data_IF_290415820455
#
_entry.id   IF_290415820455
#
_cell.length_a   1.000
_cell.length_b   1.000
_cell.length_c   1.000
_cell.angle_alpha   90.00
_cell.angle_beta   90.00
_cell.angle_gamma   90.00
#
_symmetry.space_group_name_H-M   'P 1'
#
loop_
_entity.id
_entity.type
_entity.pdbx_description
1 polymer ?
#
# COMPACT_ATOMS: atom_id res chain seq x y z
N UNK A 1 28.97 -29.00 -22.87
CA UNK A 1 30.18 -28.69 -23.99
C UNK A 1 29.65 -28.17 -25.60
N UNK A 2 29.02 -26.56 -25.01
CA UNK A 2 28.18 -25.88 -26.01
C UNK A 2 29.43 -25.03 -26.95
N UNK A 3 30.16 -25.07 -28.19
CA UNK A 3 31.68 -24.54 -28.43
C UNK A 3 31.62 -22.94 -28.02
N UNK A 4 32.30 -22.37 -27.98
CA UNK A 4 33.12 -21.09 -27.89
C UNK A 4 32.36 -20.22 -29.28
N UNK A 5 31.33 -19.90 -29.91
CA UNK A 5 30.79 -19.27 -31.02
C UNK A 5 30.33 -18.27 -30.44
N UNK A 6 31.40 -16.99 -30.70
CA UNK A 6 30.49 -15.45 -30.56
C UNK A 6 29.26 -15.40 -30.35
N UNK A 7 28.13 -15.29 -29.27
CA UNK A 7 27.19 -15.16 -28.80
C UNK A 7 27.32 -13.79 -29.13
N UNK A 8 27.48 -12.70 -30.46
CA UNK A 8 27.34 -10.92 -30.42
C UNK A 8 26.67 -10.57 -29.69
N UNK A 9 27.11 -10.06 -28.72
CA UNK A 9 26.41 -9.09 -27.85
C UNK A 9 25.18 -8.56 -27.91
N UNK A 10 24.98 -8.38 -29.33
CA UNK A 10 24.15 -7.89 -29.60
C UNK A 10 22.65 -8.68 -30.06
N UNK A 11 23.43 -10.24 -30.98
CA UNK A 11 22.29 -10.84 -30.79
C UNK A 11 21.47 -11.76 -29.51
N UNK A 12 22.78 -11.25 -28.12
CA UNK A 12 22.34 -11.93 -26.96
C UNK A 12 21.31 -11.19 -26.16
N UNK A 13 21.27 -9.76 -26.57
CA UNK A 13 20.56 -8.72 -25.88
C UNK A 13 19.11 -8.40 -26.38
N UNK A 14 19.25 -8.95 -28.09
CA UNK A 14 17.73 -8.87 -28.65
C UNK A 14 16.87 -10.30 -28.41
N UNK A 15 17.69 -11.07 -28.26
CA UNK A 15 17.35 -12.19 -27.73
C UNK A 15 16.45 -12.17 -26.20
N UNK A 16 17.12 -12.20 -25.34
CA UNK A 16 17.11 -11.61 -23.92
C UNK A 16 16.32 -10.43 -23.38
N UNK A 17 15.82 -9.46 -24.57
CA UNK A 17 14.94 -8.55 -24.61
C UNK A 17 13.75 -8.81 -24.90
N UNK A 18 13.72 -9.94 -25.84
CA UNK A 18 12.25 -10.52 -26.37
C UNK A 18 11.77 -11.50 -25.39
N UNK A 19 12.45 -12.11 -25.01
CA UNK A 19 11.89 -13.15 -23.93
C UNK A 19 11.30 -12.71 -22.52
N UNK A 20 12.21 -11.66 -22.39
CA UNK A 20 11.69 -10.51 -20.99
C UNK A 20 10.68 -9.41 -21.64
N UNK A 21 10.54 -9.14 -22.43
CA UNK A 21 9.44 -8.71 -22.94
C UNK A 21 8.25 -9.39 -23.08
N UNK A 22 8.08 -10.85 -23.63
CA UNK A 22 7.07 -11.91 -23.73
C UNK A 22 6.93 -12.17 -22.27
N UNK A 23 7.48 -12.42 -21.30
CA UNK A 23 7.12 -12.35 -20.22
C UNK A 23 7.00 -11.53 -18.93
N UNK A 24 7.57 -9.97 -19.00
CA UNK A 24 7.98 -8.89 -18.63
C UNK A 24 7.68 -7.47 -18.90
N UNK A 25 6.81 -7.74 -20.27
CA UNK A 25 6.26 -6.05 -20.61
C UNK A 25 6.90 -4.99 -20.37
N UNK A 26 6.46 -5.14 -18.82
CA UNK A 26 7.45 -3.26 -18.31
C UNK A 26 8.61 -3.27 -18.32
N UNK A 27 9.53 -4.16 -18.35
CA UNK A 27 10.58 -4.46 -17.54
C UNK A 27 11.46 -3.90 -18.74
N UNK A 28 11.21 -4.67 -20.22
CA UNK A 28 12.07 -3.90 -21.23
C UNK A 28 12.80 -2.35 -21.28
N UNK A 29 11.73 -1.61 -21.13
CA UNK A 29 12.22 0.05 -20.62
C UNK A 29 13.75 -0.07 -19.80
N UNK A 30 13.41 -0.80 -19.20
CA UNK A 30 14.46 -0.77 -17.62
C UNK A 30 15.63 -1.44 -17.97
N UNK A 31 15.83 -2.37 -18.95
CA UNK A 31 16.95 -3.06 -18.58
C UNK A 31 18.23 -3.14 -19.67
N UNK A 32 19.79 -3.28 -18.94
CA UNK A 32 20.79 -3.12 -19.63
C UNK A 32 21.58 -4.24 -19.99
N UNK A 33 21.88 -5.23 -20.64
CA UNK A 33 22.99 -6.14 -21.01
C UNK A 33 24.44 -5.98 -21.49
N UNK A 34 24.92 -6.72 -20.70
CA UNK A 34 26.64 -6.44 -20.80
C UNK A 34 26.48 -7.99 -20.26
N UNK A 35 28.12 -8.02 -21.49
CA UNK A 35 28.60 -9.39 -21.34
C UNK A 35 30.41 -9.06 -20.96
N UNK A 36 30.42 -9.85 -19.72
CA UNK A 36 31.63 -9.68 -18.83
C UNK A 36 32.23 -10.90 -18.81
N UNK A 37 33.77 -10.91 -19.07
CA UNK A 37 33.89 -12.44 -19.07
C UNK A 37 33.19 -13.96 -19.39
N UNK A 38 32.89 -13.48 -20.50
CA UNK A 38 31.75 -14.72 -21.03
C UNK A 38 30.24 -15.03 -20.31
N UNK A 39 30.06 -14.37 -19.17
CA UNK A 39 28.99 -14.21 -18.51
C UNK A 39 28.07 -13.27 -18.88
N UNK A 40 26.61 -13.29 -19.16
CA UNK A 40 25.82 -12.48 -19.89
C UNK A 40 25.12 -11.65 -18.30
N UNK A 41 25.75 -10.69 -18.09
CA UNK A 41 24.63 -10.01 -17.31
C UNK A 41 23.52 -9.24 -17.30
N UNK A 42 22.34 -9.02 -16.26
CA UNK A 42 21.34 -8.30 -17.06
C UNK A 42 20.82 -7.46 -15.55
N UNK A 43 21.16 -6.31 -16.06
CA UNK A 43 20.85 -5.44 -14.97
C UNK A 43 20.10 -4.20 -15.21
N UNK A 44 19.81 -3.75 -14.18
CA UNK A 44 18.17 -2.43 -14.26
C UNK A 44 18.78 -1.26 -14.41
N UNK A 45 18.83 -0.52 -15.45
CA UNK A 45 19.57 1.11 -15.36
C UNK A 45 18.57 1.86 -14.84
N UNK A 46 19.21 2.20 -13.68
CA UNK A 46 18.15 2.73 -12.49
C UNK A 46 17.90 4.21 -12.92
N UNK A 47 18.56 4.82 -13.31
CA UNK A 47 18.24 6.43 -14.04
C UNK A 47 17.01 5.73 -15.43
N UNK A 48 17.14 5.21 -16.04
CA UNK A 48 15.80 4.91 -16.88
C UNK A 48 14.41 4.00 -16.22
N UNK A 49 14.75 3.35 -15.25
CA UNK A 49 13.72 3.12 -13.86
C UNK A 49 13.41 4.38 -13.16
N UNK A 50 13.76 5.62 -12.74
CA UNK A 50 13.45 6.33 -11.87
C UNK A 50 12.62 7.20 -13.34
N UNK A 51 13.12 7.67 -14.40
CA UNK A 51 12.63 8.48 -15.92
C UNK A 51 11.17 7.93 -15.81
N UNK A 52 11.68 6.54 -16.55
CA UNK A 52 10.03 5.42 -16.94
C UNK A 52 9.01 5.34 -15.60
N UNK A 53 9.60 5.29 -15.04
CA UNK A 53 8.96 4.43 -13.79
C UNK A 53 8.19 5.81 -13.00
N UNK A 54 8.64 6.70 -12.81
CA UNK A 54 7.43 8.22 -12.12
C UNK A 54 6.78 8.59 -13.16
N UNK A 55 7.17 8.46 -15.02
CA UNK A 55 6.33 8.94 -15.68
C UNK A 55 5.02 8.21 -15.78
N UNK A 56 4.94 6.72 -15.67
CA UNK A 56 4.35 5.73 -15.44
C UNK A 56 3.23 6.30 -14.56
N UNK A 57 3.83 6.16 -13.28
CA UNK A 57 3.25 6.68 -11.93
C UNK A 57 2.15 7.76 -12.23
N UNK A 58 2.67 9.04 -13.24
CA UNK A 58 2.03 9.82 -13.32
C UNK A 58 1.08 10.35 -14.51
N UNK A 59 1.07 9.44 -15.02
CA UNK A 59 0.07 8.80 -16.09
C UNK A 59 -0.88 8.36 -15.89
N UNK A 60 -0.62 7.13 -14.88
CA UNK A 60 -1.78 6.37 -14.50
C UNK A 60 -2.56 7.10 -12.78
N UNK A 61 -2.01 8.07 -12.37
CA UNK A 61 -2.13 8.56 -11.43
C UNK A 61 -2.82 7.75 -10.14
N UNK A 62 -4.04 8.39 -9.96
CA UNK A 62 -5.32 7.52 -8.76
C UNK A 62 -5.05 5.52 -9.48
N UNK A 63 -5.34 5.34 -10.81
CA UNK A 63 -5.22 4.07 -10.87
C UNK A 63 -3.89 3.27 -11.17
N UNK A 64 -2.75 4.08 -10.63
CA UNK A 64 -1.42 3.24 -10.32
C UNK A 64 -1.53 2.28 -9.39
N UNK A 65 -1.35 1.39 -9.83
CA UNK A 65 -1.26 -0.20 -9.11
C UNK A 65 -2.47 -1.02 -9.96
N UNK A 66 -3.64 -0.06 -10.34
CA UNK A 66 -4.42 -0.81 -10.84
C UNK A 66 -4.19 -2.01 -11.83
N UNK A 67 -4.35 -3.46 -11.64
CA UNK A 67 -4.29 -4.39 -12.09
C UNK A 67 -5.31 -5.11 -12.93
N UNK A 68 -5.30 -4.75 -14.23
CA UNK A 68 -6.57 -5.58 -14.83
C UNK A 68 -6.58 -7.13 -14.24
N UNK A 69 -6.97 -7.71 -13.05
CA UNK A 69 -7.16 -9.10 -13.05
C UNK A 69 -8.17 -9.64 -13.59
N UNK A 70 -9.24 -8.93 -13.42
CA UNK A 70 -10.99 -9.37 -14.03
C UNK A 70 -11.64 -8.31 -14.18
N UNK A 71 -12.32 -8.83 -14.98
CA UNK A 71 -13.73 -7.60 -15.77
C UNK A 71 -15.19 -8.17 -15.05
N UNK A 72 -14.92 -8.99 -14.60
CA UNK A 72 -16.30 -9.96 -13.24
C UNK A 72 -16.73 -8.62 -12.37
N UNK A 73 -17.95 -8.57 -12.09
CA UNK A 73 -18.78 -8.33 -11.12
C UNK A 73 -18.98 -9.48 -9.65
N UNK A 74 -19.07 -8.45 -8.80
CA UNK A 74 -18.93 -8.82 -7.89
C UNK A 74 -19.55 -8.23 -6.82
N UNK A 75 -20.19 -8.68 -6.22
CA UNK A 75 -21.48 -8.49 -4.73
C UNK A 75 -20.40 -9.01 -3.63
N UNK A 76 -20.23 -7.79 -2.50
CA UNK A 76 -19.80 -8.53 -1.43
C UNK A 76 -20.72 -7.86 -0.19
N UNK A 77 -21.07 -8.67 0.71
CA UNK A 77 -22.02 -8.69 1.93
C UNK A 77 -21.34 -9.57 2.81
N UNK A 78 -21.75 -9.05 4.25
CA UNK A 78 -21.69 -9.77 5.66
C UNK A 78 -22.97 -10.39 6.05
N UNK A 79 -22.68 -11.32 6.37
CA UNK A 79 -23.52 -12.80 6.80
C UNK A 79 -24.05 -12.03 7.94
N UNK A 80 -25.60 -12.53 8.16
CA UNK A 80 -26.54 -11.18 9.24
C UNK A 80 -26.12 -12.42 10.38
N UNK A 81 -25.11 -13.23 10.69
CA UNK A 81 -24.45 -13.86 11.82
C UNK A 81 -23.81 -13.15 12.82
N UNK A 82 -24.04 -12.01 12.45
CA UNK A 82 -22.44 -11.03 13.15
C UNK A 82 -23.22 -10.59 14.30
N UNK A 83 -22.79 -10.41 15.50
CA UNK A 83 -23.16 -9.25 16.25
C UNK A 83 -22.61 -7.98 16.21
N UNK A 84 -24.10 -7.01 15.92
CA UNK A 84 -23.84 -5.44 15.00
C UNK A 84 -23.00 -4.28 16.27
N UNK A 85 -23.09 -5.31 17.42
CA UNK A 85 -22.89 -4.68 18.71
C UNK A 85 -20.97 -4.72 18.86
N UNK A 86 -20.77 -5.96 18.06
CA UNK A 86 -19.48 -6.64 18.54
C UNK A 86 -18.02 -5.95 17.21
N UNK A 87 -16.76 -6.10 17.82
CA UNK A 87 -15.69 -5.75 17.58
C UNK A 87 -15.40 -6.24 16.43
N UNK A 88 -15.86 -7.77 16.33
CA UNK A 88 -16.02 -8.47 15.29
C UNK A 88 -16.26 -8.08 13.97
N UNK A 89 -17.62 -7.80 14.09
CA UNK A 89 -18.86 -6.96 13.05
C UNK A 89 -18.25 -5.87 12.37
N UNK A 90 -17.63 -5.25 13.35
CA UNK A 90 -16.39 -3.90 12.83
C UNK A 90 -15.02 -4.06 11.37
N UNK A 91 -14.57 -5.49 12.45
CA UNK A 91 -13.52 -6.12 11.52
C UNK A 91 -14.26 -6.46 9.89
N UNK A 92 -15.22 -7.11 9.90
CA UNK A 92 -15.94 -7.95 9.12
C UNK A 92 -16.52 -6.78 8.40
N UNK A 93 -16.75 -5.25 8.18
CA UNK A 93 -17.05 -4.18 7.77
C UNK A 93 -15.77 -3.91 6.97
N UNK A 94 -14.93 -3.54 7.78
CA UNK A 94 -13.37 -3.11 7.37
C UNK A 94 -13.26 -4.14 6.26
N UNK A 95 -13.37 -4.81 6.78
CA UNK A 95 -12.89 -6.23 5.46
C UNK A 95 -13.58 -6.09 4.22
N UNK A 96 -14.55 -5.83 4.54
CA UNK A 96 -15.74 -5.76 3.51
C UNK A 96 -15.10 -4.25 2.14
N UNK A 97 -15.12 -3.35 2.98
CA UNK A 97 -14.58 -2.08 2.65
C UNK A 97 -13.35 -2.02 1.47
N UNK A 98 -12.93 -2.37 2.29
CA UNK A 98 -11.07 -3.30 1.65
C UNK A 98 -11.15 -3.82 0.45
N UNK A 99 -12.26 -4.53 0.55
CA UNK A 99 -11.93 -5.64 -0.56
C UNK A 99 -12.86 -5.13 -1.83
N UNK A 100 -13.99 -4.35 -1.48
CA UNK A 100 -14.86 -3.63 -2.59
C UNK A 100 -13.93 -2.76 -3.31
N UNK A 101 -13.01 -1.94 -2.35
CA UNK A 101 -12.05 -1.23 -2.84
C UNK A 101 -10.96 -1.88 -3.96
N UNK A 102 -9.57 -2.91 -3.48
CA UNK A 102 -9.14 -3.57 -4.31
C UNK A 102 -9.61 -4.01 -5.37
N UNK A 103 -11.04 -4.84 -5.59
CA UNK A 103 -11.47 -5.30 -6.58
C UNK A 103 -11.76 -4.11 -7.15
N UNK A 104 -12.49 -3.09 -7.41
CA UNK A 104 -12.51 -1.82 -7.93
C UNK A 104 -10.61 -1.64 -8.71
N UNK A 105 -9.61 -1.38 -7.80
CA UNK A 105 -8.66 -0.83 -8.36
C UNK A 105 -8.05 -2.16 -9.17
N UNK A 106 -8.48 -3.52 -9.00
CA UNK A 106 -7.92 -4.46 -10.11
C UNK A 106 -8.67 -5.23 -10.90
N UNK A 107 -9.70 -3.92 -11.82
CA UNK A 107 -10.32 -3.59 -12.72
C UNK A 107 -11.56 -4.35 -12.53
N UNK A 108 -12.35 -4.53 -11.76
CA UNK A 108 -13.35 -5.85 -11.37
C UNK A 108 -14.75 -4.47 -11.14
N UNK A 109 -15.74 -5.01 -11.14
CA UNK A 109 -16.69 -4.15 -11.22
C UNK A 109 -17.70 -4.66 -9.55
N UNK A 110 -18.02 -3.30 -8.46
CA UNK A 110 -18.33 -3.97 -7.21
C UNK A 110 -20.09 -3.54 -7.54
N UNK A 111 -21.13 -4.56 -7.19
CA UNK A 111 -22.53 -4.05 -6.94
C UNK A 111 -22.98 -3.81 -5.27
N UNK A 112 -23.42 -2.79 -5.20
CA UNK A 112 -23.33 -2.04 -4.22
C UNK A 112 -25.31 -2.76 -4.17
N UNK A 113 -25.48 -3.52 -2.58
CA UNK A 113 -27.19 -4.11 -2.51
C UNK A 113 -28.12 -3.31 -2.10
N UNK A 114 -27.32 -2.12 -1.36
CA UNK A 114 -28.50 -0.80 -1.13
C UNK A 114 -28.40 0.64 -1.44
N UNK A 115 -29.74 0.32 -2.39
CA UNK A 115 -30.36 2.43 -3.19
C UNK A 115 -30.49 2.48 -4.30
N UNK A 116 -30.38 1.18 -5.21
CA UNK A 116 -30.36 1.92 -6.45
C UNK A 116 -31.29 0.60 -7.24
N UNK A 117 -32.20 0.72 -7.05
CA UNK A 117 -33.32 0.02 -8.61
C UNK A 117 -32.66 0.71 -9.86
N UNK A 118 -31.91 0.17 -10.52
CA UNK A 118 -32.01 0.11 -12.33
C UNK A 118 -30.89 -1.10 -12.47
N UNK A 119 -31.40 -1.58 -13.46
CA UNK A 119 -30.14 -3.01 -13.98
C UNK A 119 -30.15 -4.07 -13.77
N UNK A 120 -30.63 -5.03 -14.38
CA UNK A 120 -30.92 -6.77 -14.05
C UNK A 120 -28.99 -6.89 -14.24
N UNK A 121 -28.38 -6.41 -13.62
CA UNK A 121 -27.13 -7.01 -13.36
C UNK A 121 -26.38 -7.50 -12.37
N UNK A 122 -26.92 -9.17 -12.66
CA UNK A 122 -26.46 -10.10 -11.82
C UNK A 122 -25.13 -10.39 -11.22
N UNK A 123 -24.52 -10.48 -10.34
CA UNK A 123 -23.26 -10.30 -9.73
C UNK A 123 -22.66 -11.75 -10.30
N UNK A 124 -21.49 -11.91 -10.77
CA UNK A 124 -21.51 -13.34 -11.30
C UNK A 124 -20.86 -14.02 -10.01
N UNK A 125 -19.84 -13.33 -9.06
CA UNK A 125 -19.27 -13.84 -8.31
C UNK A 125 -19.87 -12.82 -6.66
N UNK A 126 -20.60 -13.98 -5.78
CA UNK A 126 -21.00 -13.57 -4.41
C UNK A 126 -19.57 -13.59 -3.49
N UNK A 127 -19.70 -12.81 -2.71
CA UNK A 127 -18.21 -13.01 -1.94
C UNK A 127 -19.27 -12.66 -0.30
N UNK A 128 -19.03 -13.33 0.36
CA UNK A 128 -19.91 -13.58 1.40
C UNK A 128 -18.69 -13.63 2.69
N UNK A 129 -18.50 -12.61 3.91
CA UNK A 129 -17.26 -12.57 4.81
C UNK A 129 -18.13 -13.14 6.30
N UNK A 130 -18.45 -13.90 6.58
CA UNK A 130 -18.61 -14.42 8.28
C UNK A 130 -17.43 -15.24 8.68
N UNK A 131 -18.65 -15.57 10.07
CA UNK A 131 -17.81 -15.78 11.39
C UNK A 131 -17.32 -17.57 11.34
N UNK A 132 -18.35 -18.03 11.02
CA UNK A 132 -18.62 -19.89 10.96
C UNK A 132 -18.15 -20.07 9.92
N UNK A 133 -17.48 -21.54 10.11
CA UNK A 133 -17.03 -22.43 9.40
C UNK A 133 -18.07 -22.73 8.73
N UNK A 134 -17.64 -22.74 7.15
CA UNK A 134 -18.61 -22.74 6.06
C UNK A 134 -17.81 -23.96 5.28
N UNK A 135 -18.48 -25.17 5.10
CA UNK A 135 -18.22 -26.28 4.37
C UNK A 135 -17.41 -25.64 2.74
N UNK A 136 -15.99 -25.91 2.35
CA UNK A 136 -15.86 -25.47 0.88
C UNK A 136 -16.65 -26.22 0.10
N UNK A 137 -17.43 -25.18 -0.77
CA UNK A 137 -18.66 -25.02 -1.28
C UNK A 137 -18.06 -25.16 -2.60
N UNK A 138 -17.88 -25.59 -3.62
CA UNK A 138 -16.80 -25.83 -5.15
C UNK A 138 -17.52 -24.91 -6.08
N UNK A 139 -18.35 -24.75 -5.59
CA UNK A 139 -19.54 -23.66 -6.60
C UNK A 139 -18.77 -22.54 -6.73
N UNK A 140 -18.02 -22.65 -8.06
CA UNK A 140 -16.90 -21.38 -8.70
C UNK A 140 -17.51 -20.22 -8.81
N UNK A 141 -18.58 -19.81 -8.17
CA UNK A 141 -19.15 -17.92 -8.12
C UNK A 141 -19.41 -17.81 -6.50
N UNK A 142 -19.47 -18.54 -5.84
CA UNK A 142 -19.57 -18.46 -4.45
C UNK A 142 -18.94 -18.79 -3.30
N UNK A 143 -17.98 -17.20 -3.05
CA UNK A 143 -16.94 -17.54 -2.10
C UNK A 143 -17.58 -16.83 -0.60
N UNK A 144 -16.37 -17.69 0.07
CA UNK A 144 -16.93 -17.47 1.43
C UNK A 144 -15.43 -17.01 2.10
N UNK A 145 -15.57 -15.63 2.85
CA UNK A 145 -14.44 -15.98 3.65
C UNK A 145 -14.62 -16.00 4.61
N UNK A 146 -14.30 -16.97 5.48
CA UNK A 146 -14.13 -16.51 7.25
C UNK A 146 -13.04 -15.76 7.71
N UNK A 147 -13.43 -14.97 8.63
CA UNK A 147 -13.16 -14.05 9.69
C UNK A 147 -12.53 -14.70 10.94
N UNK A 148 -11.41 -14.04 11.27
CA UNK A 148 -11.41 -14.93 12.80
C UNK A 148 -11.53 -13.54 14.10
N UNK A 149 -12.61 -14.13 15.01
CA UNK A 149 -13.21 -13.43 15.90
C UNK A 149 -11.83 -12.53 16.57
N UNK A 150 -11.99 -11.40 17.42
CA UNK A 150 -11.53 -10.12 18.01
C UNK A 150 -11.98 -10.68 19.32
N UNK A 151 -11.09 -10.86 20.26
CA UNK A 151 -10.97 -11.04 21.94
C UNK A 151 -10.48 -9.79 22.36
N UNK A 152 -11.04 -9.40 23.18
CA UNK A 152 -10.63 -8.22 23.98
C UNK A 152 -9.45 -9.06 25.47
N UNK A 153 -8.36 -7.97 25.55
CA UNK A 153 -7.37 -9.35 27.03
C UNK A 153 -8.19 -8.50 27.80
N UNK A 154 -8.57 -7.33 28.40
CA UNK A 154 -9.13 -6.10 29.59
C UNK A 154 -10.52 -6.51 30.05
N UNK A 155 -11.07 -6.54 30.12
CA UNK A 155 -12.49 -6.99 30.01
C UNK A 155 -13.21 -8.15 30.63
N UNK A 156 -13.42 -8.05 32.19
CA UNK A 156 -14.37 -8.82 32.89
C UNK A 156 -15.26 -9.24 32.34
N UNK A 157 -15.75 -10.79 32.29
CA UNK A 157 -16.59 -11.35 31.14
C UNK A 157 -17.60 -10.84 31.31
N UNK A 158 -17.86 -9.76 31.88
CA UNK A 158 -19.46 -9.14 32.59
C UNK A 158 -19.88 -7.91 32.09
N UNK A 159 -18.34 -7.10 31.19
CA UNK A 159 -19.11 -5.95 30.13
C UNK A 159 -19.30 -6.34 28.87
N UNK A 160 -20.35 -6.00 28.51
CA UNK A 160 -20.91 -6.17 26.98
C UNK A 160 -19.41 -5.26 26.00
N UNK A 161 -18.28 -5.37 25.64
CA UNK A 161 -17.44 -4.50 25.16
C UNK A 161 -17.94 -4.08 23.50
N UNK A 162 -18.44 -2.86 23.74
CA UNK A 162 -19.00 -2.09 21.97
C UNK A 162 -18.41 -1.56 21.45
N UNK A 163 -18.77 -1.49 19.84
CA UNK A 163 -18.02 -0.83 19.07
C UNK A 163 -17.54 0.37 19.68
N UNK A 164 -18.79 1.30 20.40
CA UNK A 164 -18.69 2.92 20.92
C UNK A 164 -17.53 3.01 21.84
N UNK A 165 -17.47 1.59 23.13
CA UNK A 165 -16.47 1.87 23.96
C UNK A 165 -15.15 1.41 23.22
N UNK A 166 -14.62 1.13 22.10
CA UNK A 166 -13.84 0.57 21.26
C UNK A 166 -13.26 1.98 20.58
N UNK A 167 -14.20 2.49 20.77
CA UNK A 167 -13.81 4.22 19.30
C UNK A 167 -13.52 4.94 20.76
N UNK A 168 -13.80 5.10 21.85
CA UNK A 168 -13.74 6.11 22.77
C UNK A 168 -12.66 5.84 23.60
N UNK A 169 -12.26 4.96 23.75
CA UNK A 169 -11.03 4.15 24.16
C UNK A 169 -9.61 4.30 23.62
N UNK A 170 -9.94 4.27 22.16
CA UNK A 170 -8.84 4.90 21.02
C UNK A 170 -8.41 6.04 20.89
N UNK A 171 -9.60 6.89 20.78
CA UNK A 171 -9.67 8.47 20.92
C UNK A 171 -9.20 8.56 22.03
N UNK A 172 -9.33 8.34 23.14
CA UNK A 172 -8.86 9.00 24.45
C UNK A 172 -6.74 8.83 24.40
N UNK A 173 -7.08 7.14 23.93
CA UNK A 173 -5.23 7.15 23.51
C UNK A 173 -4.39 7.70 22.72
N UNK A 174 -4.97 8.30 21.68
CA UNK A 174 -4.80 8.80 20.82
C UNK A 174 -4.76 10.44 21.01
N UNK A 175 -5.76 10.69 21.41
CA UNK A 175 -5.57 12.09 22.31
C UNK A 175 -4.63 12.36 23.02
N UNK A 176 -4.32 11.60 24.24
CA UNK A 176 -2.98 11.16 24.83
C UNK A 176 -1.62 11.74 24.49
N UNK A 177 -1.97 10.64 23.59
CA UNK A 177 -0.33 10.50 22.84
C UNK A 177 -0.02 11.92 22.09
N UNK A 178 -1.11 12.29 21.25
CA UNK A 178 -0.99 13.31 20.49
C UNK A 178 -0.35 14.79 21.42
N UNK A 179 -0.93 14.94 22.90
CA UNK A 179 -0.79 15.75 23.85
C UNK A 179 0.77 16.16 24.16
N UNK A 180 1.20 15.07 24.17
CA UNK A 180 2.07 14.55 24.77
C UNK A 180 3.70 14.34 23.90
N UNK A 181 3.49 14.21 22.83
CA UNK A 181 4.62 13.72 21.71
C UNK A 181 4.81 14.58 20.19
N UNK A 182 3.79 15.31 19.96
CA UNK A 182 3.37 15.37 18.39
C UNK A 182 3.50 16.75 18.50
N UNK A 183 4.64 17.68 18.79
CA UNK A 183 3.90 19.02 17.58
C UNK A 183 3.51 19.18 16.51
N UNK A 184 1.76 18.90 16.39
CA UNK A 184 1.55 18.62 14.69
C UNK A 184 1.25 19.82 13.96
N UNK A 185 1.80 19.97 12.90
CA UNK A 185 2.28 20.40 11.86
C UNK A 185 0.96 20.11 11.22
N UNK A 186 -0.16 21.20 11.03
CA UNK A 186 -0.73 21.71 9.91
C UNK A 186 -1.58 20.68 8.63
N UNK A 187 -1.01 19.42 8.20
CA UNK A 187 -1.26 19.03 7.27
C UNK A 187 -2.30 17.75 7.11
N UNK A 188 -2.29 17.08 8.65
CA UNK A 188 -3.48 16.06 8.41
C UNK A 188 -3.64 16.32 10.05
N UNK A 189 -4.97 17.48 10.07
CA UNK A 189 -5.01 17.98 11.69
C UNK A 189 -6.19 17.11 11.79
N UNK A 190 -6.86 16.11 11.67
CA UNK A 190 -7.95 15.49 11.98
C UNK A 190 -6.67 14.29 13.42
N UNK A 191 -7.57 14.54 14.94
CA UNK A 191 -7.44 13.13 15.46
C UNK A 191 -8.21 12.06 15.18
N UNK A 192 -9.53 12.08 14.94
CA UNK A 192 -10.13 11.44 14.06
C UNK A 192 -9.81 10.12 12.84
N UNK A 193 -8.77 10.88 11.72
CA UNK A 193 -8.13 9.99 11.01
C UNK A 193 -6.58 9.29 11.98
N UNK A 194 -6.25 9.43 12.37
CA UNK A 194 -5.53 8.99 13.21
C UNK A 194 -5.91 7.65 14.18
N UNK A 195 -6.94 8.04 14.85
CA UNK A 195 -7.79 6.94 15.50
C UNK A 195 -8.45 5.70 14.23
N UNK A 196 -9.23 6.48 13.20
CA UNK A 196 -9.47 5.69 12.01
C UNK A 196 -8.54 4.86 11.51
N UNK A 197 -7.42 4.97 10.96
CA UNK A 197 -5.85 4.91 10.63
C UNK A 197 -5.46 3.27 11.59
N UNK A 198 -5.72 3.64 13.31
CA UNK A 198 -5.44 2.80 14.08
C UNK A 198 -6.33 1.52 14.41
N UNK A 199 -7.48 2.04 14.22
CA UNK A 199 -8.66 1.07 14.30
C UNK A 199 -8.55 0.02 13.05
N UNK A 200 -7.67 0.19 11.80
CA UNK A 200 -7.74 -0.58 10.40
C UNK A 200 -6.87 -1.35 10.91
N UNK A 201 -5.19 -0.33 11.03
CA UNK A 201 -4.08 -1.38 11.73
C UNK A 201 -4.57 -2.31 12.69
N UNK A 202 -4.91 -2.25 13.87
CA UNK A 202 -5.51 -2.61 15.08
C UNK A 202 -6.36 -4.60 14.66
N UNK A 203 -7.21 -3.98 13.54
CA UNK A 203 -7.98 -5.05 12.93
C UNK A 203 -7.73 -6.15 11.75
N UNK A 204 -6.94 -5.29 10.64
CA UNK A 204 -6.22 -5.95 9.70
C UNK A 204 -4.89 -6.02 9.36
N UNK A 205 -3.83 -5.34 10.32
CA UNK A 205 -2.55 -6.00 10.22
C UNK A 205 -1.96 -7.21 10.03
N UNK A 206 -2.83 -7.78 11.07
CA UNK A 206 -2.65 -9.56 11.08
C UNK A 206 -3.81 -10.22 10.57
N UNK A 207 -3.47 -11.49 10.20
CA UNK A 207 -3.70 -12.02 8.90
C UNK A 207 -5.60 -12.05 9.36
N UNK A 208 -6.69 -11.87 8.66
CA UNK A 208 -7.95 -11.84 8.96
C UNK A 208 -9.07 -13.17 9.32
N UNK A 209 -8.07 -14.24 9.08
CA UNK A 209 -8.57 -15.54 9.19
C UNK A 209 -8.70 -16.32 10.78
N UNK A 210 -7.33 -15.48 11.41
CA UNK A 210 -7.25 -16.04 12.31
C UNK A 210 -7.51 -15.03 13.92
N UNK A 211 -8.40 -15.50 14.86
CA UNK A 211 -8.65 -14.93 16.05
C UNK A 211 -7.89 -13.95 16.92
N UNK A 212 -7.82 -12.61 16.96
CA UNK A 212 -6.90 -11.68 17.59
C UNK A 212 -7.32 -11.29 18.64
N UNK A 213 -6.45 -10.93 19.82
CA UNK A 213 -6.94 -10.37 20.97
C UNK A 213 -6.31 -9.05 20.59
N UNK A 214 -7.15 -7.94 20.94
CA UNK A 214 -6.71 -6.99 21.34
C UNK A 214 -7.01 -6.22 22.96
N UNK A 215 -5.20 -5.80 22.78
CA UNK A 215 -4.63 -5.28 24.15
C UNK A 215 -5.19 -3.76 24.11
N UNK A 216 -6.21 -3.64 25.03
CA UNK A 216 -6.70 -1.99 25.23
C UNK A 216 -6.33 -1.89 26.65
N UNK A 217 -5.78 -0.45 26.90
CA UNK A 217 -5.20 0.29 27.83
C UNK A 217 -3.96 0.40 28.44
N UNK A 218 -3.36 0.63 29.65
CA UNK A 218 -1.50 0.74 29.87
C UNK A 218 -0.60 -0.37 30.33
N UNK A 219 -1.76 -1.31 30.39
CA UNK A 219 -0.95 -2.63 31.10
C UNK A 219 0.34 -2.84 30.93
N UNK A 220 0.99 -2.60 29.74
CA UNK A 220 2.03 -2.96 28.89
C UNK A 220 2.75 -2.20 28.10
N UNK A 221 3.61 -1.53 28.33
CA UNK A 221 4.20 -0.35 27.45
C UNK A 221 4.95 -0.76 26.25
N UNK A 222 5.68 -2.15 27.00
CA UNK A 222 6.71 -2.96 26.23
C UNK A 222 6.46 -3.84 24.79
N UNK A 223 4.80 -4.23 24.75
CA UNK A 223 3.97 -4.56 23.36
C UNK A 223 3.83 -3.45 22.36
N UNK A 224 4.43 -3.84 20.83
CA UNK A 224 4.42 -2.92 20.00
C UNK A 224 2.90 -3.23 19.95
N UNK A 225 2.35 -2.04 20.33
CA UNK A 225 0.84 -1.71 19.99
C UNK A 225 0.80 -1.70 18.58
N UNK A 226 -0.61 -2.25 17.73
CA UNK A 226 -0.48 -1.83 16.46
C UNK A 226 -0.73 -0.21 16.16
N UNK A 227 -1.47 0.73 17.48
CA UNK A 227 -1.28 2.13 17.44
C UNK A 227 -0.09 2.62 17.24
N UNK A 228 1.33 2.10 17.79
CA UNK A 228 2.26 2.57 16.91
C UNK A 228 2.72 2.57 15.94
N UNK A 229 2.42 1.42 15.60
CA UNK A 229 2.30 1.49 13.58
C UNK A 229 1.58 2.08 12.87
N UNK A 230 0.71 2.50 13.15
CA UNK A 230 -0.23 3.40 12.20
C UNK A 230 -0.05 5.21 12.45
N UNK A 231 0.44 5.05 13.88
CA UNK A 231 0.59 6.55 14.01
C UNK A 231 2.21 6.70 13.01
N UNK A 232 2.70 5.83 13.15
CA UNK A 232 4.22 5.63 12.71
C UNK A 232 4.23 6.00 11.05
N UNK A 233 3.16 5.48 10.69
CA UNK A 233 3.06 5.24 8.92
C UNK A 233 2.09 6.38 8.84
N UNK A 234 1.14 7.27 9.59
CA UNK A 234 0.59 8.40 9.49
C UNK A 234 1.46 9.44 9.56
N UNK A 235 2.70 9.77 10.05
CA UNK A 235 3.44 10.65 10.26
C UNK A 235 4.41 10.65 9.63
N UNK A 236 5.03 9.57 9.22
CA UNK A 236 5.70 9.64 7.60
C UNK A 236 5.00 9.89 6.23
N UNK A 237 4.00 10.02 6.29
CA UNK A 237 2.77 10.30 5.38
C UNK A 237 2.61 11.73 5.39
N UNK A 238 2.33 12.44 6.43
CA UNK A 238 2.27 13.63 7.09
C UNK A 238 3.76 14.40 6.80
N UNK A 239 4.86 13.93 6.79
CA UNK A 239 6.28 14.33 6.72
C UNK A 239 6.07 14.67 5.35
N UNK A 240 5.75 13.67 3.93
CA UNK A 240 5.25 13.36 3.06
C UNK A 240 5.11 14.79 1.99
N UNK A 241 3.57 14.95 2.75
CA UNK A 241 2.16 15.62 2.18
C UNK A 241 3.42 17.36 3.08
N UNK A 242 3.80 17.53 3.76
CA UNK A 242 4.24 18.46 4.64
C UNK A 242 5.34 18.82 3.69
N UNK A 243 6.36 18.08 2.74
CA UNK A 243 7.79 18.31 2.51
C UNK A 243 7.19 18.64 0.78
N UNK A 244 6.14 18.27 0.59
CA UNK A 244 5.81 18.94 -0.65
C UNK A 244 5.05 20.36 -0.38
N UNK A 245 4.21 20.37 0.61
CA UNK A 245 3.46 21.71 0.73
C UNK A 245 4.85 22.71 0.73
N UNK A 246 5.89 22.65 1.93
CA UNK A 246 7.01 23.43 1.69
C UNK A 246 7.36 23.51 0.74
N UNK A 247 7.82 22.81 -0.17
CA UNK A 247 8.17 23.17 -1.70
C UNK A 247 7.31 24.21 -2.77
N UNK A 248 6.13 23.69 -2.62
CA UNK A 248 5.07 24.69 -3.47
C UNK A 248 5.44 26.09 -2.51
N UNK A 249 5.62 25.84 -1.36
CA UNK A 249 5.15 27.31 -0.54
C UNK A 249 6.54 28.71 -1.24
N UNK A 250 7.49 27.61 -1.44
CA UNK A 250 9.08 28.32 -1.90
C UNK A 250 8.67 28.29 -3.11
N UNK A 251 8.45 27.75 -3.73
CA UNK A 251 7.75 28.38 -5.56
C UNK A 251 7.15 29.54 -5.32
N UNK A 252 5.92 29.03 -4.66
CA UNK A 252 4.72 30.79 -4.86
C UNK A 252 5.88 31.97 -3.98
N UNK A 253 6.72 31.63 -3.27
CA UNK A 253 7.53 32.85 -2.52
C UNK A 253 8.86 33.45 -3.63
N UNK A 254 8.68 32.38 -4.73
CA UNK A 254 9.82 32.99 -5.71
C UNK A 254 11.28 32.72 -5.11
N UNK A 255 11.42 31.60 -4.16
CA UNK A 255 12.35 31.44 -3.90
C UNK A 255 13.37 29.92 -4.30
N UNK A 256 12.21 28.71 -5.04
CA UNK A 256 12.33 28.11 -6.00
C UNK A 256 11.64 28.35 -7.22
N UNK A 257 12.58 27.91 -8.32
CA UNK A 257 11.47 27.50 -9.59
C UNK A 257 10.74 26.48 -9.49
N UNK A 258 9.39 26.41 -10.55
CA UNK A 258 8.38 25.93 -10.39
C UNK A 258 9.02 24.02 -10.52
N UNK A 259 8.55 23.14 -10.28
CA UNK A 259 8.97 21.72 -10.53
C UNK A 259 9.12 21.24 -11.78
N UNK A 260 10.33 21.25 -12.93
CA UNK A 260 10.17 20.78 -14.57
C UNK A 260 9.36 19.79 -14.81
N UNK A 261 8.95 19.59 -16.12
CA UNK A 261 8.72 18.12 -16.50
C UNK A 261 9.00 16.71 -15.89
N UNK A 262 9.08 15.66 -15.61
CA UNK A 262 9.80 14.49 -15.61
C UNK A 262 10.70 14.88 -16.94
N UNK A 263 10.40 14.77 -18.42
CA UNK A 263 11.32 14.47 -19.37
C UNK A 263 12.36 15.49 -19.47
N UNK A 264 12.32 16.65 -18.21
CA UNK A 264 13.52 17.61 -18.41
C UNK A 264 14.46 17.54 -16.90
N UNK A 265 13.93 16.76 -16.27
CA UNK A 265 14.88 16.05 -15.12
C UNK A 265 15.45 14.68 -15.27
N UNK A 266 17.15 15.76 -14.84
CA UNK A 266 18.52 14.40 -14.80
C UNK A 266 17.71 13.54 -13.38
N UNK A 267 17.19 12.49 -13.89
CA UNK A 267 17.23 11.24 -12.39
C UNK A 267 18.46 10.63 -12.62
N UNK A 268 19.65 10.55 -13.33
CA UNK A 268 21.21 10.21 -12.88
C UNK A 268 21.46 10.87 -11.87
N UNK A 269 21.22 11.85 -11.05
CA UNK A 269 21.56 12.75 -10.14
C UNK A 269 21.21 11.62 -9.01
N UNK A 270 19.92 10.27 -8.95
CA UNK A 270 19.76 9.90 -8.13
C UNK A 270 20.31 8.12 -7.29
N UNK A 271 21.63 8.65 -6.96
CA UNK A 271 22.63 7.80 -7.20
C UNK A 271 22.87 7.07 -5.56
N UNK A 272 21.57 7.55 -4.50
CA UNK A 272 21.89 6.45 -3.20
C UNK A 272 21.22 5.44 -3.27
N UNK A 273 21.81 4.91 -2.76
CA UNK A 273 20.81 2.99 -2.68
C UNK A 273 19.36 3.53 -2.01
N UNK A 274 19.13 4.58 -1.04
CA UNK A 274 18.08 4.20 0.00
C UNK A 274 17.20 5.08 -1.65
N UNK A 275 17.75 5.71 -2.48
CA UNK A 275 16.88 6.25 -3.37
C UNK A 275 16.47 5.13 -4.53
N UNK A 276 17.04 4.06 -5.02
CA UNK A 276 16.76 3.26 -5.69
C UNK A 276 15.88 2.08 -4.75
N UNK A 277 15.82 2.08 -3.78
CA UNK A 277 15.23 0.97 -3.00
C UNK A 277 14.14 1.39 -2.59
N UNK A 278 13.65 2.85 -2.45
CA UNK A 278 12.57 3.89 -2.43
C UNK A 278 12.00 3.15 -3.49
N UNK A 279 12.18 3.68 -4.78
CA UNK A 279 11.48 3.66 -6.13
C UNK A 279 11.46 1.81 -6.68
N UNK A 280 12.00 1.23 -6.47
CA UNK A 280 12.19 -0.22 -6.91
C UNK A 280 11.28 -0.68 -6.18
N UNK A 281 11.62 -0.88 -4.43
CA UNK A 281 11.11 -2.33 -3.64
C UNK A 281 9.65 -1.68 -3.45
N UNK A 282 9.51 -0.25 -3.47
CA UNK A 282 8.01 0.35 -3.29
C UNK A 282 7.06 0.90 -4.18
N UNK A 283 7.77 2.30 -4.59
CA UNK A 283 6.78 2.82 -5.71
C UNK A 283 6.38 1.69 -7.42
N UNK A 284 6.93 1.01 -7.71
CA UNK A 284 7.26 0.67 -9.02
C UNK A 284 7.16 -0.95 -8.51
N UNK A 285 6.78 -1.43 -7.28
CA UNK A 285 6.35 -2.68 -6.73
C UNK A 285 4.83 -2.71 -5.97
N UNK A 286 4.63 -1.55 -6.32
CA UNK A 286 3.08 -1.25 -5.20
C UNK A 286 2.14 -2.00 -6.39
N UNK A 287 1.84 -2.20 -7.43
CA UNK A 287 0.96 -2.92 -8.05
C UNK A 287 0.79 -4.69 -7.86
N UNK A 288 2.25 -4.79 -7.65
CA UNK A 288 2.54 -6.58 -7.04
C UNK A 288 1.94 -6.81 -6.04
N UNK A 289 1.93 -5.49 -4.85
CA UNK A 289 1.03 -5.72 -3.32
C UNK A 289 -0.13 -5.97 -3.66
N UNK A 290 -0.64 -4.58 -4.65
CA UNK A 290 -2.02 -5.02 -4.46
C UNK A 290 -2.82 -6.23 -5.29
N UNK A 291 -1.61 -6.58 -6.12
CA UNK A 291 -2.71 -7.96 -6.63
C UNK A 291 -2.25 -9.23 -5.64
N UNK A 292 -1.51 -8.83 -4.73
CA UNK A 292 -1.00 -10.28 -3.46
C UNK A 292 -2.19 -9.89 -2.83
N UNK A 293 -2.68 -8.86 -2.39
CA UNK A 293 -3.74 -8.67 -1.31
C UNK A 293 -4.55 -9.26 -1.69
N UNK A 294 -5.40 -9.60 -2.90
CA UNK A 294 -6.62 -10.38 -3.59
C UNK A 294 -5.92 -12.29 -4.24
N UNK A 295 -4.71 -12.15 -3.79
CA UNK A 295 -4.47 -13.59 -3.84
C UNK A 295 -4.91 -14.62 -3.43
N UNK A 296 -5.46 -15.48 -3.74
CA UNK A 296 -6.48 -16.54 -2.97
C UNK A 296 -8.04 -16.21 -2.52
N UNK A 297 -8.41 -15.35 -3.41
CA UNK A 297 -9.92 -14.88 -3.15
C UNK A 297 -10.96 -15.58 -3.58
N UNK A 298 -10.71 -16.34 -4.40
CA UNK A 298 -11.56 -17.29 -5.21
C UNK A 298 -11.82 -18.40 -3.89
N UNK A 299 -10.66 -18.85 -3.45
CA UNK A 299 -10.29 -20.02 -2.43
C UNK A 299 -11.02 -19.16 -0.87
N UNK A 300 -11.01 -18.03 -1.05
CA UNK A 300 -11.75 -17.31 0.32
C UNK A 300 -10.84 -16.73 1.49
N UNK A 301 -9.78 -16.67 0.92
CA UNK A 301 -8.16 -16.22 1.54
C UNK A 301 -7.51 -15.56 1.60
N UNK A 302 -8.27 -14.03 0.96
CA UNK A 302 -6.82 -13.10 0.39
C UNK A 302 -6.22 -12.17 1.80
N UNK A 303 -5.20 -12.12 1.38
CA UNK A 303 -4.13 -11.66 2.32
C UNK A 303 -4.17 -9.89 2.68
N UNK A 304 -5.36 -9.59 3.26
CA UNK A 304 -5.27 -8.14 3.22
C UNK A 304 -4.04 -7.04 3.79
N UNK A 305 -3.79 -8.40 5.36
CA UNK A 305 -2.52 -7.99 6.02
C UNK A 305 -1.38 -7.41 5.14
N UNK A 306 -0.82 -8.18 3.85
CA UNK A 306 0.09 -7.46 3.07
C UNK A 306 0.36 -6.05 2.61
N UNK A 307 -0.87 -5.55 2.41
CA UNK A 307 -0.40 -3.89 2.67
C UNK A 307 -0.24 -3.00 3.34
N UNK A 308 -0.91 -3.35 4.73
CA UNK A 308 -0.76 -2.87 5.78
C UNK A 308 1.21 -3.14 6.70
N UNK A 309 1.64 -4.27 6.16
CA UNK A 309 3.19 -4.79 6.25
C UNK A 309 3.79 -3.71 5.41
N UNK A 310 3.62 -3.73 4.40
CA UNK A 310 3.99 -2.70 3.06
C UNK A 310 3.88 -1.30 3.64
N UNK A 311 2.82 -1.01 4.12
CA UNK A 311 2.95 0.32 4.57
C UNK A 311 3.59 0.61 5.45
N UNK A 312 4.14 0.39 6.18
CA UNK A 312 4.93 -0.04 7.92
C UNK A 312 6.44 -0.30 7.70
N UNK A 313 6.85 -1.11 6.07
CA UNK A 313 8.17 -1.28 5.80
C UNK A 313 8.64 0.13 4.78
N UNK A 314 7.81 0.75 4.28
CA UNK A 314 7.86 1.56 3.58
C UNK A 314 7.96 2.67 4.18
N UNK A 315 7.05 3.04 5.32
CA UNK A 315 7.33 4.45 6.25
C UNK A 315 8.80 4.49 7.09
N UNK A 316 8.94 3.38 7.16
CA UNK A 316 10.59 2.43 8.19
C UNK A 316 11.28 2.92 6.80
N UNK A 317 11.29 2.87 5.90
CA UNK A 317 12.85 3.37 4.79
C UNK A 317 12.54 4.42 4.38
N UNK A 318 11.53 5.50 4.22
CA UNK A 318 11.68 6.49 3.98
C UNK A 318 11.78 7.10 5.27
N UNK A 319 11.59 6.96 6.22
CA UNK A 319 11.71 7.80 7.80
C UNK A 319 13.18 7.66 7.96
N UNK A 320 14.06 6.13 7.26
CA UNK A 320 15.74 6.29 7.16
C UNK A 320 15.87 7.62 6.61
N UNK A 321 15.61 7.29 5.65
CA UNK A 321 16.41 8.20 4.02
C UNK A 321 15.70 9.70 4.35
N UNK A 322 14.91 9.65 4.75
CA UNK A 322 14.39 11.36 4.96
C UNK A 322 15.22 11.80 5.98
N UNK A 323 15.44 11.29 7.15
CA UNK A 323 16.81 11.40 8.14
C UNK A 323 18.30 11.91 7.80
N UNK A 324 18.09 11.17 6.87
CA UNK A 324 19.84 10.88 6.21
C UNK A 324 20.15 11.85 4.76
N UNK A 325 19.17 12.32 4.39
CA UNK A 325 19.29 13.13 2.92
C UNK A 325 18.33 14.00 3.26
N UNK A 326 18.96 15.25 2.74
CA UNK A 326 18.33 16.51 2.83
C UNK A 326 18.05 16.73 1.39
N UNK A 327 16.55 16.96 1.64
CA UNK A 327 15.42 16.35 0.26
C UNK A 327 15.67 17.81 -0.04
N UNK A 328 15.10 19.38 0.94
CA UNK A 328 14.72 20.32 0.03
C UNK A 328 16.17 21.32 0.23
N UNK A 329 17.01 21.87 -0.41
CA UNK A 329 18.41 22.29 0.20
C UNK A 329 18.56 23.96 -0.30
N UNK A 330 19.51 23.94 -0.35
CA UNK A 330 19.77 25.93 -0.49
C UNK A 330 19.05 26.23 -2.23
N UNK A 331 18.57 27.23 -2.57
CA UNK A 331 18.07 27.75 -3.56
C UNK A 331 19.44 28.29 -4.83
N UNK A 332 20.29 27.30 -4.57
CA UNK A 332 21.95 27.25 -5.81
C UNK A 332 21.55 26.41 -6.69
N UNK A 333 22.01 27.07 -8.18
CA UNK A 333 21.43 26.49 -9.38
C UNK A 333 22.02 24.55 -10.02
N UNK A 334 23.14 23.85 -9.27
CA UNK A 334 23.32 23.17 -9.20
C UNK A 334 22.82 22.14 -8.55
N UNK A 335 21.90 22.88 -7.10
CA UNK A 335 21.51 21.41 -6.25
C UNK A 335 19.78 21.57 -6.65
N UNK A 336 18.98 22.45 -7.09
CA UNK A 336 18.22 22.59 -8.15
C UNK A 336 17.63 21.05 -8.94
N UNK A 337 19.02 20.43 -9.48
CA UNK A 337 19.21 19.78 -10.25
C UNK A 337 18.21 18.55 -9.29
N UNK A 338 19.28 17.96 -8.47
CA UNK A 338 18.98 16.85 -7.59
C UNK A 338 17.53 16.93 -6.53
N UNK A 339 17.34 18.38 -6.23
CA UNK A 339 16.30 18.38 -5.60
C UNK A 339 14.80 18.27 -6.42
N UNK A 340 14.80 18.44 -7.75
CA UNK A 340 13.99 18.45 -8.62
C UNK A 340 13.85 16.78 -8.97
N UNK A 341 14.74 15.81 -8.74
CA UNK A 341 14.75 14.76 -9.11
C UNK A 341 13.87 13.95 -7.64
N UNK A 342 14.17 14.72 -6.60
CA UNK A 342 13.58 14.02 -5.23
C UNK A 342 12.01 14.33 -5.06
N UNK A 343 12.06 15.19 -5.36
CA UNK A 343 10.22 15.86 -5.40
C UNK A 343 9.85 14.86 -6.09
N UNK A 344 9.77 14.91 -7.31
CA UNK A 344 9.17 14.18 -8.24
C UNK A 344 9.33 12.78 -7.58
#
# INVERSE_FOLDING_TARGET
IISKNLINTDMFSKLMERLITEKKPLWKNYLKFSLIEGRASIFLDRTLCFANGIKIVQELGQNFGSNKVTEEIFSVSLDNSFDLNSITFLRGKIVCDILQQLIKISGGTVFETEGSALLDVNPNNKIKITTKDVPRNKVKRDITIKIGAILTSDCSVEENFTIEKYYNIRTEEISDMCDHKLEINSATNNKEDLVTATIFFDLIQSNIHKTMTLHLGNHKPDMKTSCKGALFVMYNYVRLVSLIAKFENLVLSKKYQPLPSVDEVDFSLLSQEAEWNLMYDYVLYWPTIVKQSLNYLEEGQPKLHTIFRFLMHFSSEFSIYYHRTRILTDSRPHLMSVLFARIH
#
